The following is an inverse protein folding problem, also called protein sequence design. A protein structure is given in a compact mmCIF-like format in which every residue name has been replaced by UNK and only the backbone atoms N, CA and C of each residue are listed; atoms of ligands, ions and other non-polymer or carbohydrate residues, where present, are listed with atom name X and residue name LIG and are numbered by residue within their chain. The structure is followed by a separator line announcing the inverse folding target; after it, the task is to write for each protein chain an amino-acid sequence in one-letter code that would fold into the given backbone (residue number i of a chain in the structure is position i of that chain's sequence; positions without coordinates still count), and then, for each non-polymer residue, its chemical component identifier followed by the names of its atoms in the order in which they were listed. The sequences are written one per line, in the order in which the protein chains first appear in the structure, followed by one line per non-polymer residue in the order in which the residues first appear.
data_IF_894463746832
#
_entry.id   IF_894463746832
#
_cell.length_a   1.000
_cell.length_b   1.000
_cell.length_c   1.000
_cell.angle_alpha   90.00
_cell.angle_beta   90.00
_cell.angle_gamma   90.00
#
_symmetry.space_group_name_H-M   'P 1'
#
loop_
_entity.id
_entity.type
_entity.pdbx_description
1 polymer ?
#
# COMPACT_ATOMS: atom_id res chain seq x y z
N UNK A 1 -14.81 -61.06 -17.68
CA UNK A 1 -14.91 -60.10 -19.05
C UNK A 1 -15.26 -58.57 -18.00
N UNK A 2 -14.04 -58.17 -17.83
CA UNK A 2 -14.72 -56.90 -17.41
C UNK A 2 -15.97 -55.85 -18.01
N UNK A 3 -17.21 -55.66 -17.80
CA UNK A 3 -18.07 -54.84 -18.54
C UNK A 3 -17.71 -53.62 -19.01
N UNK A 4 -17.49 -53.80 -20.18
CA UNK A 4 -16.93 -51.94 -21.11
C UNK A 4 -18.06 -51.39 -20.93
N UNK A 5 -19.31 -51.53 -20.39
CA UNK A 5 -19.48 -49.80 -19.59
C UNK A 5 -19.07 -49.19 -18.16
N UNK A 6 -18.62 -50.90 -17.70
CA UNK A 6 -18.34 -50.37 -15.98
C UNK A 6 -16.70 -49.38 -16.15
N UNK A 7 -16.05 -49.70 -17.56
CA UNK A 7 -14.83 -49.09 -17.85
C UNK A 7 -14.90 -47.73 -18.22
N UNK A 8 -15.86 -47.60 -19.09
CA UNK A 8 -16.07 -45.93 -19.86
C UNK A 8 -16.97 -45.20 -18.91
N UNK A 9 -16.93 -45.62 -17.99
CA UNK A 9 -18.15 -44.78 -16.76
C UNK A 9 -16.98 -44.30 -15.88
N UNK A 10 -15.99 -45.40 -15.45
CA UNK A 10 -14.42 -44.86 -14.67
C UNK A 10 -13.57 -44.16 -15.09
N UNK A 11 -13.62 -44.16 -16.79
CA UNK A 11 -13.30 -43.32 -17.35
C UNK A 11 -13.12 -41.83 -17.88
N UNK A 12 -14.75 -42.27 -17.62
CA UNK A 12 -15.65 -40.39 -17.60
C UNK A 12 -16.05 -39.90 -16.72
N UNK A 13 -15.79 -40.58 -15.35
CA UNK A 13 -15.45 -39.97 -14.14
C UNK A 13 -14.15 -39.69 -13.70
N UNK A 14 -12.80 -40.52 -14.64
CA UNK A 14 -11.59 -40.12 -14.00
C UNK A 14 -11.38 -38.54 -14.58
N UNK A 15 -11.92 -38.90 -15.68
CA UNK A 15 -11.94 -37.52 -17.09
C UNK A 15 -12.28 -36.27 -16.64
N UNK A 16 -13.34 -36.31 -16.01
CA UNK A 16 -14.23 -35.23 -15.10
C UNK A 16 -13.73 -34.05 -14.27
N UNK A 17 -13.06 -36.00 -13.66
CA UNK A 17 -12.54 -34.97 -11.96
C UNK A 17 -10.77 -34.58 -12.22
N UNK A 18 -10.34 -34.89 -13.85
CA UNK A 18 -9.19 -34.51 -14.18
C UNK A 18 -8.90 -32.74 -14.09
N UNK A 19 -10.28 -32.65 -15.02
CA UNK A 19 -10.54 -31.27 -15.50
C UNK A 19 -11.34 -30.40 -14.45
N UNK A 20 -11.95 -30.98 -13.77
CA UNK A 20 -12.87 -29.99 -12.30
C UNK A 20 -11.37 -29.71 -11.48
N UNK A 21 -10.18 -30.60 -11.29
CA UNK A 21 -9.02 -30.11 -10.39
C UNK A 21 -8.36 -29.56 -10.95
N UNK A 22 -7.96 -29.55 -12.45
CA UNK A 22 -7.32 -28.32 -12.99
C UNK A 22 -8.13 -27.15 -12.96
N UNK A 23 -8.95 -26.69 -13.44
CA UNK A 23 -9.75 -25.84 -13.22
C UNK A 23 -9.95 -25.44 -11.82
N UNK A 24 -10.10 -26.12 -10.18
CA UNK A 24 -9.69 -25.92 -9.51
C UNK A 24 -8.38 -25.20 -9.02
N UNK A 25 -7.13 -25.80 -9.70
CA UNK A 25 -6.16 -25.07 -9.45
C UNK A 25 -5.73 -23.91 -10.34
N UNK A 26 -6.39 -23.76 -11.23
CA UNK A 26 -6.50 -22.57 -12.15
C UNK A 26 -6.94 -21.31 -11.17
N UNK A 27 -8.04 -21.68 -10.78
CA UNK A 27 -8.62 -20.77 -9.81
C UNK A 27 -8.15 -20.13 -8.84
N UNK A 28 -7.68 -21.43 -8.32
CA UNK A 28 -6.78 -21.03 -6.69
C UNK A 28 -5.07 -20.44 -6.74
N UNK A 29 -4.73 -20.70 -8.50
CA UNK A 29 -3.55 -19.57 -9.04
C UNK A 29 -3.77 -18.17 -8.90
N UNK A 30 -5.36 -17.62 -10.04
CA UNK A 30 -5.52 -16.51 -9.84
C UNK A 30 -5.87 -15.90 -8.54
N UNK A 31 -6.45 -16.98 -7.78
CA UNK A 31 -6.72 -15.96 -6.28
C UNK A 31 -5.46 -15.30 -5.66
N UNK A 32 -4.28 -16.48 -5.77
CA UNK A 32 -2.65 -15.87 -5.04
C UNK A 32 -2.44 -15.04 -5.76
N UNK A 33 -2.35 -14.90 -7.19
CA UNK A 33 -1.62 -13.63 -8.04
C UNK A 33 -2.74 -12.63 -7.41
N UNK A 34 -4.22 -12.42 -8.02
CA UNK A 34 -4.56 -11.17 -7.10
C UNK A 34 -4.64 -10.85 -5.60
N UNK A 35 -4.44 -11.32 -4.75
CA UNK A 35 -3.91 -11.56 -3.12
C UNK A 35 -2.56 -10.97 -3.48
N UNK A 36 -1.32 -11.47 -4.30
CA UNK A 36 -0.18 -10.92 -4.00
C UNK A 36 -0.22 -9.65 -4.39
N UNK A 37 -0.36 -9.21 -6.05
CA UNK A 37 -0.88 -7.66 -6.29
C UNK A 37 -1.19 -6.73 -5.30
N UNK A 38 -2.37 -7.28 -4.43
CA UNK A 38 -2.73 -5.99 -3.57
C UNK A 38 -1.80 -5.69 -2.40
N UNK A 39 -0.74 -6.75 -2.23
CA UNK A 39 0.11 -6.61 -1.28
C UNK A 39 1.63 -5.68 -1.56
N UNK A 40 1.37 -5.51 -2.73
CA UNK A 40 2.49 -5.10 -3.41
C UNK A 40 2.43 -3.27 -3.22
N UNK A 41 1.35 -2.78 -3.67
CA UNK A 41 0.84 -1.56 -3.41
C UNK A 41 1.21 -1.10 -1.75
N UNK A 42 0.55 -1.43 -1.13
CA UNK A 42 0.88 -1.44 0.48
C UNK A 42 2.07 -1.55 0.56
N UNK A 43 3.27 -2.58 0.55
CA UNK A 43 4.54 -2.60 0.72
C UNK A 43 5.13 -1.25 -0.04
N UNK A 44 5.36 -0.88 -0.51
CA UNK A 44 5.70 0.16 -1.85
C UNK A 44 5.58 1.12 -0.82
N UNK A 45 4.56 1.83 -0.62
CA UNK A 45 3.79 2.67 -0.06
C UNK A 45 4.54 2.88 1.70
N UNK A 46 4.58 1.72 2.32
CA UNK A 46 5.11 1.50 3.43
C UNK A 46 6.45 1.22 3.39
N UNK A 47 7.31 1.34 2.44
CA UNK A 47 8.60 1.36 2.27
C UNK A 47 8.74 2.87 1.95
N UNK A 48 8.34 3.22 1.37
CA UNK A 48 9.04 4.81 1.05
C UNK A 48 8.54 5.48 2.06
N UNK A 49 7.27 5.67 2.38
CA UNK A 49 6.29 6.67 2.94
C UNK A 49 6.42 6.66 4.70
N UNK A 50 5.81 5.52 4.78
CA UNK A 50 5.56 5.37 6.49
C UNK A 50 7.07 5.28 7.05
N UNK A 51 6.52 5.55 8.57
CA UNK A 51 7.22 5.76 10.04
C UNK A 51 6.38 5.53 11.26
N UNK A 52 7.26 4.47 11.67
CA UNK A 52 7.01 3.39 12.55
C UNK A 52 6.17 4.07 13.99
N UNK A 53 5.08 4.43 14.23
CA UNK A 53 4.83 5.08 15.29
C UNK A 53 5.19 4.31 16.68
N UNK A 54 5.66 3.42 16.60
CA UNK A 54 6.64 3.01 18.14
C UNK A 54 7.53 4.08 18.55
N UNK A 55 8.30 5.02 17.65
CA UNK A 55 9.73 5.04 17.79
C UNK A 55 8.72 6.72 17.99
N UNK A 56 9.61 7.93 19.03
CA UNK A 56 9.24 8.80 18.84
C UNK A 56 9.20 9.66 17.51
N UNK A 57 8.43 10.41 17.29
CA UNK A 57 8.49 11.16 16.64
C UNK A 57 9.72 11.96 16.29
N UNK A 58 10.27 12.71 16.84
CA UNK A 58 11.38 13.70 16.99
C UNK A 58 12.64 13.08 16.52
N UNK A 59 12.88 11.47 16.85
CA UNK A 59 14.15 10.99 16.53
C UNK A 59 14.25 10.77 15.20
N UNK A 60 13.19 10.85 14.43
CA UNK A 60 13.61 10.45 12.55
C UNK A 60 14.57 12.11 12.16
N UNK A 61 15.47 11.54 11.46
CA UNK A 61 16.44 12.50 11.07
C UNK A 61 16.09 12.07 9.51
N UNK A 62 15.99 13.63 8.66
CA UNK A 62 16.15 12.95 7.41
C UNK A 62 16.86 12.78 6.77
N UNK A 63 18.71 12.88 6.64
CA UNK A 63 19.65 12.52 5.94
C UNK A 63 19.63 10.82 6.35
N UNK A 64 19.49 10.41 7.55
CA UNK A 64 19.25 8.91 7.70
C UNK A 64 18.05 8.15 7.83
N UNK A 65 16.81 8.83 6.83
CA UNK A 65 15.99 7.94 6.58
C UNK A 65 15.89 8.15 5.17
N UNK A 66 16.12 9.32 4.27
CA UNK A 66 16.74 9.39 3.14
C UNK A 66 17.60 8.22 2.54
N UNK A 67 18.58 8.14 3.53
CA UNK A 67 19.51 6.51 3.06
C UNK A 67 18.71 5.46 2.98
N UNK A 68 18.10 5.03 4.69
CA UNK A 68 18.04 3.94 4.95
C UNK A 68 17.10 3.41 3.58
N UNK A 69 16.22 4.45 3.38
CA UNK A 69 14.95 4.16 2.30
C UNK A 69 15.16 4.00 0.76
N UNK A 70 16.75 4.44 0.49
CA UNK A 70 17.09 4.60 -0.31
C UNK A 70 16.69 5.85 -1.73
N UNK A 71 16.19 6.62 -0.65
CA UNK A 71 15.65 8.23 -1.32
C UNK A 71 16.55 9.07 -1.82
N UNK A 72 17.56 9.42 -1.34
CA UNK A 72 18.69 10.10 -1.32
C UNK A 72 19.10 10.92 -2.14
N UNK A 73 18.08 10.76 -3.90
CA UNK A 73 18.14 11.74 -5.20
C UNK A 73 17.04 12.41 -5.31
N UNK A 74 16.07 12.25 -4.41
CA UNK A 74 15.07 12.97 -4.21
C UNK A 74 15.11 14.21 -3.59
N UNK A 75 14.19 15.49 -4.36
CA UNK A 75 14.90 16.82 -3.83
C UNK A 75 14.18 17.10 -2.77
N UNK A 76 12.84 16.74 -2.45
CA UNK A 76 12.08 16.45 -1.52
C UNK A 76 11.04 14.60 -1.34
N UNK A 77 10.30 14.74 -0.45
CA UNK A 77 10.38 13.69 0.02
C UNK A 77 9.45 13.90 1.42
N UNK A 78 7.76 13.03 1.40
CA UNK A 78 6.83 13.00 2.62
C UNK A 78 6.89 11.81 3.42
N UNK A 79 7.51 12.11 4.54
CA UNK A 79 7.20 10.68 5.64
C UNK A 79 5.47 10.86 6.31
N UNK A 80 4.94 10.00 6.16
CA UNK A 80 3.47 9.90 7.32
C UNK A 80 3.87 9.23 8.85
N UNK A 81 3.69 9.98 9.66
CA UNK A 81 3.98 9.38 11.02
C UNK A 81 2.26 9.10 11.74
N UNK A 82 1.64 7.80 11.22
CA UNK A 82 0.19 7.44 11.98
C UNK A 82 0.19 6.04 11.95
N UNK A 83 -0.61 5.60 12.83
CA UNK A 83 -0.94 3.90 12.95
C UNK A 83 -1.35 3.35 11.89
N UNK A 84 -0.49 2.38 11.03
CA UNK A 84 -1.26 2.12 9.43
C UNK A 84 -2.55 1.87 9.32
N UNK A 85 -3.31 1.15 10.39
CA UNK A 85 -5.10 1.12 10.72
C UNK A 85 -5.67 2.97 10.66
N UNK A 86 -4.92 3.01 10.39
CA UNK A 86 -5.50 5.19 10.06
C UNK A 86 -5.06 5.72 8.93
N UNK A 87 -4.47 5.18 8.30
CA UNK A 87 -3.60 5.04 6.77
C UNK A 87 -4.51 4.40 6.06
N UNK A 88 -4.59 2.79 6.12
CA UNK A 88 -5.33 2.19 5.18
C UNK A 88 -7.17 2.62 5.23
N UNK A 89 -8.25 3.11 6.36
CA UNK A 89 -9.20 3.85 6.99
C UNK A 89 -9.49 4.89 5.76
N UNK A 90 -8.29 5.83 5.63
CA UNK A 90 -8.86 6.68 4.75
C UNK A 90 -9.29 5.72 2.95
N UNK A 91 -8.95 4.87 2.65
CA UNK A 91 -9.22 4.15 1.22
C UNK A 91 -10.50 3.46 1.55
N UNK A 92 -10.85 2.73 2.90
CA UNK A 92 -12.21 2.26 3.26
C UNK A 92 -13.13 3.08 3.49
N UNK A 93 -12.76 4.22 4.18
CA UNK A 93 -14.02 4.98 4.25
C UNK A 93 -15.10 5.47 2.94
N UNK A 94 -14.72 5.27 1.83
CA UNK A 94 -15.54 5.68 0.99
C UNK A 94 -16.10 4.51 0.77
N UNK A 95 -17.60 5.25 0.83
CA UNK A 95 -19.10 4.31 0.96
C UNK A 95 -18.70 2.92 -0.93
N UNK A 96 -18.64 2.15 -0.31
CA UNK A 96 -18.17 1.22 -1.33
C UNK A 96 -19.20 0.93 -2.71
N UNK A 97 -20.13 1.60 -2.64
CA UNK A 97 -21.03 2.06 -4.10
C UNK A 97 -20.67 3.05 -5.58
N UNK A 98 -19.51 3.50 -5.19
CA UNK A 98 -18.17 4.12 -6.06
C UNK A 98 -17.16 3.39 -6.86
N UNK A 99 -16.90 2.68 -5.85
CA UNK A 99 -15.67 1.62 -6.15
C UNK A 99 -14.51 1.15 -7.30
N UNK A 100 -15.37 1.76 -8.68
CA UNK A 100 -14.24 1.30 -9.44
C UNK A 100 -13.42 2.44 -10.33
N UNK A 101 -12.90 3.31 -9.19
CA UNK A 101 -12.07 4.51 -9.71
C UNK A 101 -10.73 4.73 -8.46
N UNK A 102 -9.50 4.65 -9.24
CA UNK A 102 -8.51 5.38 -8.68
C UNK A 102 -8.92 6.78 -7.97
N UNK A 103 -8.62 7.07 -6.90
CA UNK A 103 -9.49 8.21 -6.17
C UNK A 103 -8.67 9.18 -5.52
N UNK A 104 -8.91 10.12 -5.72
CA UNK A 104 -7.80 10.69 -4.35
C UNK A 104 -8.83 11.71 -3.44
N UNK A 105 -7.92 10.77 -2.20
CA UNK A 105 -8.94 11.38 -0.74
C UNK A 105 -8.43 11.76 0.17
N UNK A 106 -8.96 13.25 0.37
CA UNK A 106 -8.38 13.92 1.69
C UNK A 106 -8.63 12.82 3.02
N UNK A 107 -7.26 13.17 3.93
CA UNK A 107 -7.51 12.00 5.11
C UNK A 107 -8.94 13.36 6.05
N UNK A 108 -9.42 12.54 6.68
CA UNK A 108 -10.11 13.56 7.45
C UNK A 108 -9.78 14.01 8.65
N UNK A 109 -8.63 13.14 9.53
CA UNK A 109 -8.09 14.19 9.97
C UNK A 109 -6.89 14.43 9.82
N UNK A 110 -6.24 15.13 10.40
CA UNK A 110 -4.68 16.20 10.76
C UNK A 110 -3.39 14.68 10.67
N UNK A 111 -2.76 14.47 10.13
CA UNK A 111 -1.78 13.69 10.33
C UNK A 111 -0.06 14.13 10.74
N UNK A 112 0.34 13.37 11.48
CA UNK A 112 1.78 14.31 11.51
C UNK A 112 2.54 13.73 10.14
N UNK A 113 3.37 14.51 9.73
CA UNK A 113 4.03 14.24 8.51
C UNK A 113 5.81 15.28 9.27
N UNK A 114 6.55 14.18 8.00
CA UNK A 114 7.57 14.92 8.61
C UNK A 114 8.53 14.74 6.93
N UNK A 115 8.44 15.97 6.29
CA UNK A 115 9.08 16.67 4.90
C UNK A 115 10.08 16.68 4.99
N UNK A 116 11.07 16.11 4.26
CA UNK A 116 12.46 16.40 4.03
C UNK A 116 12.71 17.29 2.52
N UNK A 117 13.08 18.24 2.27
CA UNK A 117 13.93 18.82 1.29
C UNK A 117 15.26 19.20 1.34
N UNK A 118 16.11 18.80 0.46
CA UNK A 118 17.36 18.74 0.04
C UNK A 118 17.51 19.96 0.10
N UNK A 119 18.75 20.78 1.07
CA UNK A 119 19.71 21.85 0.24
C UNK A 119 21.01 21.53 -0.04
N UNK A 120 20.85 22.28 -1.12
CA UNK A 120 22.37 21.96 -1.56
C UNK A 120 23.59 22.90 -0.97
N UNK A 121 23.34 24.42 -0.51
CA UNK A 121 24.01 24.73 0.31
C UNK A 121 25.05 24.33 1.56
N UNK A 122 24.05 22.81 2.10
CA UNK A 122 24.29 22.22 3.61
C UNK A 122 24.71 21.06 2.75
N UNK A 123 24.65 20.66 1.74
CA UNK A 123 24.43 19.56 1.14
C UNK A 123 23.84 18.02 1.87
N UNK A 124 22.66 18.79 2.53
CA UNK A 124 21.68 17.94 3.52
C UNK A 124 20.56 18.01 3.44
N UNK A 125 19.45 17.27 4.23
CA UNK A 125 17.69 17.13 4.22
C UNK A 125 17.56 17.97 5.23
N UNK A 126 16.44 19.12 4.59
CA UNK A 126 16.67 19.98 5.85
C UNK A 126 15.07 19.30 6.24
N UNK A 127 14.50 19.48 7.98
CA UNK A 127 13.32 18.36 8.33
C UNK A 127 12.55 19.81 8.50
N UNK A 128 11.05 19.35 7.99
CA UNK A 128 10.03 20.30 8.33
C UNK A 128 8.87 19.11 9.28
N UNK A 129 8.91 19.20 10.58
CA UNK A 129 7.31 18.64 11.15
C UNK A 129 6.39 19.18 11.13
N UNK A 130 5.28 18.53 11.08
CA UNK A 130 4.02 19.05 11.15
C UNK A 130 2.98 18.37 11.49
N UNK A 131 1.50 19.30 11.28
CA UNK A 131 0.32 18.08 11.42
C UNK A 131 -0.49 18.61 10.01
N UNK A 132 -0.50 17.97 9.38
CA UNK A 132 -1.20 18.31 7.89
C UNK A 132 -2.19 17.39 7.62
N UNK A 133 -3.47 17.60 6.40
CA UNK A 133 -4.26 17.07 5.72
C UNK A 133 -3.45 17.01 5.00
N UNK A 134 -3.71 15.35 4.17
CA UNK A 134 -2.77 14.65 3.26
C UNK A 134 -3.79 14.23 2.47
N UNK A 135 -4.12 14.28 1.43
CA UNK A 135 -4.65 13.83 0.00
C UNK A 135 -3.63 12.19 -0.06
N UNK A 136 -4.38 11.27 -0.19
CA UNK A 136 -3.86 10.25 -0.91
C UNK A 136 -4.80 9.59 -2.18
N UNK A 137 -3.64 8.71 -3.03
CA UNK A 137 -4.27 8.04 -3.93
C UNK A 137 -4.84 7.13 -3.27
N UNK A 138 -5.72 6.33 -3.94
CA UNK A 138 -6.02 5.00 -3.42
C UNK A 138 -6.76 4.02 -4.95
N UNK A 139 -5.60 2.98 -4.87
CA UNK A 139 -5.88 2.16 -5.78
C UNK A 139 -7.57 1.57 -6.37
N UNK A 140 -7.62 0.66 -6.95
CA UNK A 140 -8.88 0.00 -7.21
C UNK A 140 -9.12 -0.91 -5.93
N UNK A 141 -8.27 -1.51 -5.20
CA UNK A 141 -8.45 -2.69 -4.43
C UNK A 141 -8.48 -1.91 -2.97
N UNK A 142 -8.53 -0.81 -3.17
CA UNK A 142 -8.77 0.43 -1.83
C UNK A 142 -7.52 0.25 -1.04
N UNK A 143 -6.22 0.23 -1.35
CA UNK A 143 -4.89 0.61 -0.48
C UNK A 143 -4.50 1.92 -1.29
N UNK A 144 -3.79 2.30 -0.09
CA UNK A 144 -2.85 3.56 -0.23
C UNK A 144 -1.77 3.30 -1.49
N UNK A 145 -1.64 4.03 -2.67
CA UNK A 145 -0.63 3.79 -3.35
C UNK A 145 0.26 4.80 -3.35
N UNK A 146 -0.21 6.63 -3.12
CA UNK A 146 0.58 7.20 -3.39
C UNK A 146 0.40 8.69 -2.29
N UNK A 147 1.13 9.50 -2.37
CA UNK A 147 0.69 10.97 -1.48
C UNK A 147 0.79 11.97 -2.96
N UNK A 148 -0.40 12.56 -2.51
CA UNK A 148 -0.57 13.29 -4.14
C UNK A 148 -0.62 14.92 -3.39
N UNK A 149 -0.86 15.18 -2.21
CA UNK A 149 -0.87 16.68 -1.72
C UNK A 149 -0.88 16.99 -0.36
N UNK A 150 -0.80 17.67 0.31
CA UNK A 150 -0.61 18.11 1.73
C UNK A 150 -1.03 19.62 2.09
N UNK A 151 -1.75 19.80 2.88
CA UNK A 151 -2.03 20.88 3.40
C UNK A 151 -1.55 21.30 4.86
N UNK A 152 -0.74 21.87 5.44
CA UNK A 152 0.15 22.08 6.15
C UNK A 152 -1.31 23.07 7.42
N UNK A 153 -1.37 22.59 8.54
CA UNK A 153 -1.73 23.30 9.73
C UNK A 153 -1.39 23.82 10.39
N UNK A 154 -0.06 23.03 11.17
CA UNK A 154 0.45 23.53 12.17
C UNK A 154 1.99 22.77 12.00
N UNK A 155 3.06 23.65 12.15
CA UNK A 155 4.78 23.43 12.25
C UNK A 155 4.94 22.74 13.79
N UNK A 156 5.85 21.97 14.04
CA UNK A 156 5.95 20.69 15.21
C UNK A 156 7.65 21.56 15.13
N UNK A 157 7.58 22.33 16.36
CA UNK A 157 9.40 22.10 16.60
C UNK A 157 9.69 21.63 17.99
N UNK A 158 10.77 21.38 18.09
CA UNK A 158 11.68 20.59 19.14
C UNK A 158 12.98 21.35 19.55
#
# INVERSE_FOLDING_TARGET
MLDLNQVTLVADMASSLKVWGSLVALLCLQCRLLVHGHDISRKEFMAEHYLNPSQQFHVYRCDVLMREKALKHKTSHLFIYASWYKIKQVCNSVNWKKLYRNAYIWAQTPIKVLKCHWNSFTNSYREIRSYSYVQFHCNMDGYVESIEDMKTIDTVFY
#
